data_IF_710578683383
#
_entry.id   IF_710578683383
#
_cell.length_a   1.000
_cell.length_b   1.000
_cell.length_c   1.000
_cell.angle_alpha   90.00
_cell.angle_beta   90.00
_cell.angle_gamma   90.00
#
_symmetry.space_group_name_H-M   'P 1'
#
loop_
_entity.id
_entity.type
_entity.pdbx_description
1 polymer ?
#
# COMPACT_ATOMS: atom_id res chain seq x y z
N UNK A 1 -26.55 3.05 -5.97
CA UNK A 1 -25.91 3.49 -4.93
C UNK A 1 -24.37 4.26 -4.86
N UNK A 2 -24.69 5.70 -4.31
CA UNK A 2 -23.38 6.82 -4.37
C UNK A 2 -22.44 6.64 -3.09
N UNK A 3 -21.13 6.53 -3.20
CA UNK A 3 -20.41 6.25 -1.93
C UNK A 3 -19.89 7.59 -1.96
N UNK A 4 -19.48 8.73 -1.03
CA UNK A 4 -18.23 9.55 -1.00
C UNK A 4 -16.40 9.24 -1.56
N UNK A 5 -16.29 9.93 -2.44
CA UNK A 5 -14.95 9.51 -2.84
C UNK A 5 -13.78 11.12 -1.69
N UNK A 6 -13.40 11.10 -1.10
CA UNK A 6 -12.89 12.00 -0.14
C UNK A 6 -11.13 12.33 -0.88
N UNK A 7 -11.24 14.00 -1.67
CA UNK A 7 -10.31 14.55 -2.51
C UNK A 7 -9.42 14.93 -1.45
N UNK A 8 -7.69 15.25 -1.66
CA UNK A 8 -6.92 15.89 -0.51
C UNK A 8 -6.95 17.61 -0.58
N UNK A 9 -8.04 17.72 -1.00
CA UNK A 9 -8.10 19.70 -1.40
C UNK A 9 -9.58 20.04 -0.25
N UNK A 10 -8.87 21.19 0.55
CA UNK A 10 -9.95 21.83 1.73
C UNK A 10 -10.94 22.05 1.06
N UNK A 11 -11.51 21.60 -0.33
CA UNK A 11 -13.22 21.80 -0.47
C UNK A 11 -13.01 21.04 -1.87
N UNK A 12 -14.17 20.16 -1.54
CA UNK A 12 -15.14 19.21 -2.52
C UNK A 12 -14.60 17.52 -2.13
N UNK A 13 -15.09 16.90 -1.10
CA UNK A 13 -15.60 15.49 -1.32
C UNK A 13 -16.63 15.26 -2.81
N UNK A 14 -16.62 14.10 -3.53
CA UNK A 14 -17.02 13.74 -4.58
C UNK A 14 -18.06 12.58 -4.34
N UNK A 15 -18.87 12.69 -5.20
CA UNK A 15 -19.89 11.31 -5.57
C UNK A 15 -19.22 10.39 -6.47
N UNK A 16 -18.84 9.17 -6.23
CA UNK A 16 -18.70 7.93 -7.31
C UNK A 16 -19.46 7.06 -7.54
N UNK A 17 -19.93 7.01 -8.88
CA UNK A 17 -20.78 6.01 -8.89
C UNK A 17 -19.97 4.34 -8.74
N UNK A 18 -20.86 3.97 -7.57
CA UNK A 18 -20.02 2.94 -6.98
C UNK A 18 -19.76 1.50 -7.67
N UNK A 19 -20.68 1.25 -8.70
CA UNK A 19 -19.90 -0.08 -9.32
C UNK A 19 -18.70 0.51 -10.56
N UNK A 20 -18.08 1.44 -10.45
CA UNK A 20 -17.11 1.76 -11.18
C UNK A 20 -15.57 1.92 -10.07
N UNK A 21 -16.16 1.44 -8.96
CA UNK A 21 -15.16 1.03 -7.73
C UNK A 21 -14.64 -0.35 -7.89
N UNK A 22 -13.11 -0.15 -8.13
CA UNK A 22 -12.48 -1.66 -8.10
C UNK A 22 -12.55 -2.09 -6.34
N UNK A 23 -12.64 -3.36 -5.91
CA UNK A 23 -12.47 -4.39 -5.16
C UNK A 23 -10.90 -4.28 -4.41
N UNK A 24 -9.76 -4.23 -5.55
CA UNK A 24 -8.27 -4.11 -5.78
C UNK A 24 -7.94 -3.86 -4.29
N UNK A 25 -7.04 -4.31 -3.23
CA UNK A 25 -6.55 -4.11 -2.15
C UNK A 25 -5.15 -3.15 -3.13
N UNK A 26 -4.87 -2.30 -3.56
CA UNK A 26 -3.54 -1.73 -3.74
C UNK A 26 -3.07 -0.55 -2.62
N UNK A 27 -1.92 -0.60 -2.60
CA UNK A 27 -0.86 0.49 -1.93
C UNK A 27 0.41 1.32 -2.50
N UNK A 28 0.69 2.28 -2.80
CA UNK A 28 2.02 2.83 -2.81
C UNK A 28 2.63 2.98 -1.62
N UNK A 29 4.31 2.80 -2.39
CA UNK A 29 5.36 3.02 -1.52
C UNK A 29 5.72 4.20 -0.70
N UNK A 30 5.49 4.68 0.44
CA UNK A 30 6.33 5.76 1.03
C UNK A 30 6.27 6.61 0.02
N UNK A 31 5.16 7.38 -0.29
CA UNK A 31 4.85 8.83 -1.55
C UNK A 31 5.77 10.08 -0.76
N UNK A 32 6.21 9.69 0.95
CA UNK A 32 6.44 10.94 1.40
C UNK A 32 8.31 10.74 1.34
N UNK A 33 8.60 9.29 1.30
CA UNK A 33 9.93 9.12 1.45
C UNK A 33 10.89 9.76 0.45
N UNK A 34 12.16 10.12 0.94
CA UNK A 34 13.04 10.41 -0.15
C UNK A 34 14.01 9.27 -0.37
N UNK A 35 13.96 8.48 -0.28
CA UNK A 35 14.84 7.20 -0.45
C UNK A 35 14.01 5.72 -0.88
N UNK A 36 14.57 4.96 -1.15
CA UNK A 36 13.92 3.25 -1.89
C UNK A 36 13.81 2.44 -0.21
N UNK A 37 12.93 2.01 -0.58
CA UNK A 37 12.04 1.23 0.49
C UNK A 37 12.58 -0.18 0.32
N UNK A 38 13.30 -0.87 1.22
CA UNK A 38 13.51 -2.72 0.72
C UNK A 38 12.21 -3.36 1.05
N UNK A 39 12.18 -4.36 -0.10
CA UNK A 39 11.15 -5.57 -0.36
C UNK A 39 11.41 -6.81 0.55
N UNK A 40 11.47 -7.22 1.52
CA UNK A 40 11.75 -8.70 2.18
C UNK A 40 11.26 -9.75 1.42
N UNK A 41 12.32 -10.24 1.73
CA UNK A 41 11.88 -12.09 1.59
C UNK A 41 10.58 -12.51 2.88
N UNK A 42 10.86 -11.79 4.34
CA UNK A 42 10.07 -12.22 5.15
C UNK A 42 9.93 -10.81 5.89
N UNK A 43 8.99 -11.18 6.78
CA UNK A 43 8.01 -10.10 7.49
C UNK A 43 8.99 -9.88 8.64
N UNK A 44 10.48 -9.16 8.81
CA UNK A 44 11.56 -9.21 9.81
C UNK A 44 12.57 -8.00 9.51
N UNK A 45 12.75 -7.35 10.19
CA UNK A 45 13.80 -6.00 10.11
C UNK A 45 14.79 -6.38 9.58
N UNK A 46 15.57 -7.30 9.86
CA UNK A 46 16.73 -8.29 9.49
C UNK A 46 16.79 -9.40 8.12
N UNK A 47 15.15 -9.19 7.60
CA UNK A 47 15.01 -10.04 6.59
C UNK A 47 15.79 -9.91 5.32
N UNK A 48 15.95 -10.98 4.55
CA UNK A 48 16.94 -10.48 3.71
C UNK A 48 16.32 -9.87 2.46
N UNK A 49 16.75 -8.70 1.80
CA UNK A 49 16.29 -7.95 0.83
C UNK A 49 16.19 -8.23 0.00
N UNK A 50 15.17 -8.32 -1.05
CA UNK A 50 15.18 -8.77 -2.73
C UNK A 50 14.97 -7.97 -3.21
N UNK A 51 14.54 -6.81 -3.23
CA UNK A 51 14.52 -5.54 -4.26
C UNK A 51 14.62 -3.93 -3.61
N UNK A 52 14.60 -3.23 -3.85
CA UNK A 52 14.61 -1.89 -3.58
C UNK A 52 13.53 -1.20 -4.46
N UNK A 53 12.57 -0.43 -3.84
CA UNK A 53 10.96 0.00 -4.40
C UNK A 53 11.59 1.43 -4.11
N UNK A 54 10.97 2.23 -5.10
CA UNK A 54 11.36 3.58 -5.44
C UNK A 54 9.96 4.07 -4.61
N UNK A 55 9.67 5.56 -3.90
CA UNK A 55 8.86 5.94 -3.71
C UNK A 55 7.51 6.19 -4.74
N UNK A 56 6.53 6.23 -4.61
CA UNK A 56 5.27 6.35 -5.27
C UNK A 56 4.65 5.19 -6.21
N UNK A 57 5.38 3.99 -5.95
CA UNK A 57 5.12 2.88 -6.84
C UNK A 57 3.59 1.88 -6.18
N UNK A 58 2.90 1.79 -7.22
CA UNK A 58 2.03 1.11 -7.13
C UNK A 58 2.18 -0.59 -6.55
N UNK A 59 1.54 -1.02 -5.50
CA UNK A 59 1.70 -2.56 -5.27
C UNK A 59 0.41 -3.13 -4.61
N UNK A 60 0.07 -4.42 -5.40
CA UNK A 60 -0.82 -5.06 -4.35
C UNK A 60 -0.63 -5.77 -3.44
N UNK A 61 -1.66 -5.41 -2.26
CA UNK A 61 -1.86 -5.67 -1.13
C UNK A 61 -2.32 -6.98 -0.88
N UNK A 62 -1.53 -7.86 -0.52
CA UNK A 62 -2.01 -9.70 -0.18
C UNK A 62 -2.87 -10.04 1.12
N UNK A 63 -2.16 -9.05 2.51
CA UNK A 63 -2.87 -9.32 3.52
C UNK A 63 -1.03 -8.62 4.71
N UNK A 64 -1.87 -7.74 5.70
CA UNK A 64 -1.42 -7.57 6.71
C UNK A 64 -1.31 -8.43 8.42
N UNK A 65 -0.25 -7.95 8.71
CA UNK A 65 -0.47 -8.48 10.17
C UNK A 65 -0.62 -7.22 11.25
N UNK A 66 -0.57 -6.14 10.76
CA UNK A 66 -1.04 -4.73 11.86
C UNK A 66 0.69 -4.29 11.94
N UNK A 67 2.02 -4.78 11.25
CA UNK A 67 3.31 -4.32 11.11
C UNK A 67 4.46 -4.69 9.69
N UNK A 68 3.93 -5.78 8.91
CA UNK A 68 4.09 -6.37 7.82
C UNK A 68 2.92 -6.13 6.86
N UNK A 69 2.83 -6.14 5.73
CA UNK A 69 1.88 -6.21 4.89
C UNK A 69 3.09 -6.98 3.54
N UNK A 70 2.26 -8.30 3.43
CA UNK A 70 2.41 -9.23 2.10
C UNK A 70 2.10 -8.25 1.12
N UNK A 71 3.34 -7.97 0.20
CA UNK A 71 3.29 -7.16 -1.43
C UNK A 71 3.31 -8.18 -2.28
N UNK A 72 2.77 -7.76 -3.80
CA UNK A 72 2.79 -8.29 -4.94
C UNK A 72 3.29 -6.96 -6.17
N UNK A 73 4.48 -7.39 -6.58
CA UNK A 73 4.42 -6.91 -8.33
C UNK A 73 4.19 -7.69 -8.93
N UNK A 74 4.62 -7.24 -10.70
CA UNK A 74 4.47 -8.01 -11.34
C UNK A 74 5.14 -9.07 -11.81
N UNK A 75 6.60 -9.26 -11.28
CA UNK A 75 7.70 -9.92 -11.41
C UNK A 75 7.63 -11.02 -9.61
N UNK A 76 7.79 -10.32 -8.82
CA UNK A 76 8.33 -10.29 -7.61
C UNK A 76 7.03 -10.57 -6.48
N UNK A 77 7.28 -10.75 -4.99
CA UNK A 77 6.60 -10.57 -4.04
C UNK A 77 7.36 -10.70 -2.87
N UNK A 78 6.94 -10.02 -1.44
CA UNK A 78 7.63 -10.03 -0.62
C UNK A 78 6.83 -9.21 0.64
N UNK A 79 7.77 -8.42 1.43
CA UNK A 79 6.93 -7.74 2.74
C UNK A 79 7.54 -6.42 3.24
N UNK A 80 6.70 -5.64 3.41
CA UNK A 80 7.36 -4.64 3.68
C UNK A 80 6.57 -4.05 5.12
N UNK A 81 6.79 -2.68 5.45
CA UNK A 81 6.57 -2.63 6.64
C UNK A 81 5.31 -1.50 6.44
N UNK A 82 4.70 -1.47 7.51
CA UNK A 82 2.91 -1.12 6.97
C UNK A 82 2.63 0.43 7.16
N UNK A 83 3.79 1.07 7.70
CA UNK A 83 4.39 2.24 7.63
C UNK A 83 4.79 2.87 7.29
N UNK A 84 5.41 1.94 5.61
CA UNK A 84 5.85 2.41 4.53
C UNK A 84 5.18 2.35 3.39
N UNK A 85 3.44 2.08 3.70
CA UNK A 85 2.35 2.44 2.34
C UNK A 85 1.68 2.90 3.02
N UNK A 86 1.29 3.61 1.38
CA UNK A 86 -0.34 4.49 1.57
C UNK A 86 -0.69 3.96 1.39
N UNK A 87 -2.26 3.36 1.59
CA UNK A 87 -3.35 2.69 1.35
C UNK A 87 -3.68 1.33 2.61
N UNK A 88 -2.46 0.94 2.73
CA UNK A 88 -2.50 0.18 4.52
C UNK A 88 -3.25 1.03 5.69
N UNK A 89 -4.27 1.15 6.72
CA UNK A 89 -4.21 1.43 7.71
C UNK A 89 -3.51 1.80 8.87
N UNK A 90 -3.48 1.97 10.22
CA UNK A 90 -2.70 1.50 11.12
C UNK A 90 -2.78 0.52 11.59
N UNK A 91 -2.42 -0.47 11.59
CA UNK A 91 -2.55 -1.82 12.67
C UNK A 91 -3.84 -2.34 11.42
N UNK A 92 -3.62 -2.47 10.86
CA UNK A 92 -4.46 -3.30 9.43
C UNK A 92 -3.97 -4.56 9.56
N UNK A 93 -4.84 -5.45 9.49
CA UNK A 93 -5.45 -7.29 9.68
C UNK A 93 -5.78 -7.60 8.76
N UNK A 94 -5.59 -8.47 7.93
CA UNK A 94 -6.66 -9.08 7.01
C UNK A 94 -5.93 -10.18 6.20
#
# INVERSE_FOLDING_TARGET
MWQLAAGTGLERGGWIYAPLLSGRRTAVIAPWSKGNVALRKKAKFDGPVISWLEPAVEVKLRGCDGQWCSVALSSMSGFIKQFDLWGAYPGEVF
#
